data_IF_197715743890
#
_entry.id   IF_197715743890
#
_cell.length_a   1.000
_cell.length_b   1.000
_cell.length_c   1.000
_cell.angle_alpha   90.00
_cell.angle_beta   90.00
_cell.angle_gamma   90.00
#
_symmetry.space_group_name_H-M   'P 1'
#
loop_
_entity.id
_entity.type
_entity.pdbx_description
1 polymer ?
#
# COMPACT_ATOMS: atom_id res chain seq x y z
N UNK A 1 0.83 -26.21 12.05
CA UNK A 1 1.43 -24.58 12.06
C UNK A 1 1.25 -24.17 11.61
N UNK A 2 0.49 -22.64 11.83
CA UNK A 2 -0.30 -21.68 11.19
C UNK A 2 0.20 -20.57 10.87
N UNK A 3 0.99 -20.22 11.77
CA UNK A 3 1.90 -19.08 11.42
C UNK A 3 2.06 -18.41 10.36
N UNK A 4 2.53 -19.24 9.39
CA UNK A 4 3.41 -18.95 8.31
C UNK A 4 2.23 -18.08 6.88
N UNK A 5 2.62 -17.20 6.63
CA UNK A 5 1.98 -16.12 5.60
C UNK A 5 3.28 -15.74 4.59
N UNK A 6 2.11 -16.04 3.52
CA UNK A 6 2.55 -16.31 2.13
C UNK A 6 2.23 -14.87 1.75
N UNK A 7 3.04 -14.27 0.84
CA UNK A 7 2.28 -12.65 -0.18
C UNK A 7 2.62 -13.48 -1.15
N UNK A 8 1.61 -13.07 -2.22
CA UNK A 8 1.45 -13.52 -4.09
C UNK A 8 1.07 -11.92 -4.54
N UNK A 9 1.28 -11.79 -5.65
CA UNK A 9 0.50 -10.66 -6.27
C UNK A 9 0.56 -11.41 -7.41
N UNK A 10 -1.19 -10.91 -7.83
CA UNK A 10 -1.66 -11.31 -8.96
C UNK A 10 -1.99 -9.96 -9.55
N UNK A 11 -1.47 -9.52 -10.79
CA UNK A 11 -1.99 -7.92 -11.36
C UNK A 11 -1.91 -6.72 -10.63
N UNK A 12 -2.31 -5.93 -10.66
CA UNK A 12 -2.52 -4.78 -9.66
C UNK A 12 -2.93 -5.43 -8.16
N UNK A 13 -2.95 -6.58 -7.83
CA UNK A 13 -3.20 -6.97 -6.79
C UNK A 13 -2.54 -7.64 -6.07
N UNK A 14 -2.19 -7.72 -4.04
CA UNK A 14 -1.31 -8.55 -3.51
C UNK A 14 -2.03 -8.55 -2.29
N UNK A 15 -2.26 -9.85 -2.22
CA UNK A 15 -2.81 -10.71 -1.36
C UNK A 15 -1.83 -11.25 -0.30
N UNK A 16 -1.96 -11.71 1.47
CA UNK A 16 -1.54 -12.54 1.76
C UNK A 16 -2.30 -14.01 2.12
N UNK A 17 -1.69 -14.56 1.86
CA UNK A 17 -2.15 -16.21 2.29
C UNK A 17 -1.58 -16.94 3.75
N UNK A 18 -2.88 -17.54 4.25
CA UNK A 18 -2.20 -18.63 5.43
C UNK A 18 -3.12 -19.88 4.60
N UNK A 19 -2.18 -20.73 4.45
CA UNK A 19 -2.73 -21.63 3.34
C UNK A 19 -3.31 -21.45 2.70
N UNK A 20 -4.26 -22.07 2.47
CA UNK A 20 -5.46 -21.82 1.17
C UNK A 20 -6.42 -20.31 1.86
N UNK A 21 -6.54 -19.90 2.69
CA UNK A 21 -6.83 -18.96 3.31
C UNK A 21 -6.58 -17.76 2.59
N UNK A 22 -6.89 -16.51 2.17
CA UNK A 22 -6.56 -15.15 2.09
C UNK A 22 -6.94 -14.52 2.81
N UNK A 23 -6.04 -13.88 4.03
CA UNK A 23 -6.39 -12.99 5.19
C UNK A 23 -5.81 -11.64 4.90
N UNK A 24 -5.26 -11.13 3.82
CA UNK A 24 -4.86 -9.75 3.62
C UNK A 24 -5.07 -9.15 2.17
N UNK A 25 -5.18 -8.51 1.61
CA UNK A 25 -5.77 -7.97 0.15
C UNK A 25 -5.42 -6.52 0.03
N UNK A 26 -4.61 -6.04 -0.71
CA UNK A 26 -4.36 -4.39 -1.55
C UNK A 26 -4.66 -4.49 -2.99
N UNK A 27 -5.13 -4.15 -3.36
CA UNK A 27 -5.48 -3.60 -4.91
C UNK A 27 -5.40 -2.55 -5.24
N UNK A 28 -4.98 -2.27 -6.68
CA UNK A 28 -4.88 -0.80 -6.64
C UNK A 28 -5.49 -0.76 -8.15
N UNK A 29 -5.64 0.83 -8.68
CA UNK A 29 -5.17 0.58 -10.30
C UNK A 29 -4.13 1.53 -10.68
N UNK A 30 -3.21 0.94 -11.96
CA UNK A 30 -2.22 1.49 -12.14
C UNK A 30 -2.19 2.77 -13.23
N UNK A 31 -1.92 4.31 -12.88
CA UNK A 31 -2.07 4.91 -14.43
C UNK A 31 -0.68 5.52 -14.27
N UNK A 32 -0.54 6.25 -14.99
CA UNK A 32 1.28 7.05 -15.52
C UNK A 32 1.13 7.41 -14.82
N UNK A 33 0.59 8.82 -13.76
CA UNK A 33 1.15 9.63 -12.92
C UNK A 33 1.08 8.78 -11.25
N UNK A 34 0.30 7.94 -11.61
CA UNK A 34 0.57 7.18 -10.07
C UNK A 34 -0.48 6.06 -9.90
N UNK A 35 -0.27 5.44 -8.94
CA UNK A 35 -1.13 4.23 -8.30
C UNK A 35 -2.44 4.36 -7.14
N UNK A 36 -3.44 4.15 -7.31
CA UNK A 36 -4.92 4.63 -6.89
C UNK A 36 -5.18 3.23 -6.39
N UNK A 37 -4.73 2.75 -4.90
CA UNK A 37 -5.69 1.70 -4.09
C UNK A 37 -7.00 2.21 -3.96
N UNK A 38 -7.79 0.79 -4.52
CA UNK A 38 -8.76 0.69 -4.64
C UNK A 38 -9.66 -0.52 -3.83
N UNK A 39 -8.79 -1.09 -3.28
CA UNK A 39 -9.42 -1.88 -2.18
C UNK A 39 -8.37 -2.50 -1.02
N UNK A 40 -8.69 -2.09 0.17
CA UNK A 40 -7.94 -2.90 0.97
C UNK A 40 -8.31 -3.70 2.12
N UNK A 41 -8.57 -4.92 2.33
CA UNK A 41 -8.93 -5.63 3.74
C UNK A 41 -8.09 -6.27 4.19
N UNK A 42 -8.15 -6.61 5.37
CA UNK A 42 -7.27 -6.67 6.64
C UNK A 42 -7.83 -7.32 7.54
N UNK A 43 -7.69 -8.79 7.70
CA UNK A 43 -8.58 -9.69 8.73
C UNK A 43 -8.04 -9.58 9.89
N UNK A 44 -6.57 -9.69 9.78
CA UNK A 44 -5.16 -10.02 10.52
C UNK A 44 -4.98 -8.66 11.37
N UNK A 45 -4.88 -7.52 12.22
CA UNK A 45 -4.50 -6.22 12.31
C UNK A 45 -3.10 -6.41 12.16
N UNK A 46 -2.62 -6.98 12.09
CA UNK A 46 -1.03 -7.63 12.50
C UNK A 46 -0.12 -7.61 11.39
N UNK A 47 -1.29 -7.97 10.10
CA UNK A 47 -0.67 -8.04 8.94
C UNK A 47 -0.97 -6.70 7.88
N UNK A 48 -1.21 -5.66 8.28
CA UNK A 48 -1.33 -4.44 7.73
C UNK A 48 0.16 -4.04 7.78
N UNK A 49 1.02 -3.76 8.44
CA UNK A 49 2.16 -3.44 8.12
C UNK A 49 2.91 -4.10 7.10
N UNK A 50 3.14 -5.29 7.32
CA UNK A 50 3.80 -5.94 6.44
C UNK A 50 3.69 -5.96 5.24
N UNK A 51 1.82 -6.08 4.95
CA UNK A 51 1.56 -5.30 3.97
C UNK A 51 1.88 -4.58 2.95
N UNK A 52 1.58 -3.58 3.82
CA UNK A 52 1.53 -2.52 3.04
C UNK A 52 3.42 -2.04 2.81
N UNK A 53 4.66 -2.26 3.62
CA UNK A 53 5.59 -2.37 3.39
C UNK A 53 5.90 -3.48 1.97
N UNK A 54 5.49 -4.77 1.82
CA UNK A 54 5.32 -5.02 0.03
C UNK A 54 4.65 -4.11 -0.43
N UNK A 55 3.51 -4.10 -0.64
CA UNK A 55 3.07 -3.18 -1.17
C UNK A 55 3.93 -2.13 -1.37
N UNK A 56 4.18 -0.99 -0.91
CA UNK A 56 5.19 -0.12 -0.88
C UNK A 56 6.48 -0.15 -1.81
N UNK A 57 6.79 -1.57 -1.61
CA UNK A 57 7.95 -1.96 -2.81
C UNK A 57 8.12 -1.74 -4.00
N UNK A 58 6.86 -2.81 -4.59
CA UNK A 58 6.25 -2.62 -5.77
C UNK A 58 5.67 -1.31 -6.12
N UNK A 59 5.29 -0.37 -5.18
CA UNK A 59 4.62 0.79 -5.91
C UNK A 59 6.17 1.63 -6.24
N UNK A 60 7.32 1.84 -5.53
CA UNK A 60 8.43 2.30 -5.65
C UNK A 60 9.09 1.55 -6.72
N UNK A 61 9.24 0.54 -6.79
CA UNK A 61 9.72 -0.23 -7.88
C UNK A 61 9.03 0.16 -9.63
N UNK A 62 7.70 0.32 -9.61
CA UNK A 62 6.96 1.01 -10.81
C UNK A 62 7.59 2.18 -11.11
N UNK A 63 8.32 2.73 -10.64
CA UNK A 63 8.68 4.56 -10.95
C UNK A 63 7.43 5.34 -10.52
N UNK A 64 6.44 4.78 -10.19
CA UNK A 64 5.49 6.04 -10.20
C UNK A 64 5.06 6.75 -9.31
N UNK A 65 5.11 8.40 -8.97
CA UNK A 65 5.80 8.88 -7.58
C UNK A 65 4.68 9.27 -6.96
N UNK A 66 3.35 8.97 -7.56
CA UNK A 66 2.49 9.40 -6.36
C UNK A 66 1.82 8.00 -6.42
N UNK A 67 1.12 7.76 -5.28
CA UNK A 67 0.02 7.05 -4.32
C UNK A 67 -0.85 7.44 -3.65
N UNK A 68 -2.28 7.33 -4.16
CA UNK A 68 -3.36 7.81 -3.48
C UNK A 68 -4.40 6.84 -2.96
N UNK A 69 -5.08 7.11 -2.37
CA UNK A 69 -6.46 6.43 -2.07
C UNK A 69 -7.67 7.45 -1.51
N UNK A 70 -8.61 6.94 -1.45
CA UNK A 70 -9.56 7.37 -0.57
C UNK A 70 -10.25 7.47 1.31
N UNK A 71 -10.42 7.19 1.83
CA UNK A 71 -10.88 6.72 3.06
C UNK A 71 -11.72 7.48 4.43
N UNK A 72 -12.73 7.52 4.35
CA UNK A 72 -12.99 7.55 5.77
C UNK A 72 -12.38 8.28 6.70
N UNK A 73 -12.95 9.15 7.60
CA UNK A 73 -11.93 9.73 8.44
C UNK A 73 -12.24 8.49 9.96
N UNK A 74 -13.31 7.90 9.64
CA UNK A 74 -13.58 7.17 10.99
C UNK A 74 -12.97 5.10 11.17
N UNK A 75 -12.23 5.12 9.89
CA UNK A 75 -11.77 3.90 9.23
C UNK A 75 -10.55 3.26 10.01
N UNK A 76 -10.61 2.87 11.08
CA UNK A 76 -9.13 2.60 11.86
C UNK A 76 -7.95 2.52 10.74
N UNK A 77 -8.26 1.51 9.80
CA UNK A 77 -7.04 0.72 9.35
C UNK A 77 -6.84 1.56 8.39
N UNK A 78 -7.26 3.18 8.11
CA UNK A 78 -6.82 4.04 7.18
C UNK A 78 -6.00 5.08 7.97
N UNK A 79 -6.38 5.12 9.31
CA UNK A 79 -6.08 5.89 10.43
C UNK A 79 -4.40 5.33 10.76
N UNK A 80 -4.53 3.86 10.37
CA UNK A 80 -2.89 3.28 10.62
C UNK A 80 -1.69 3.15 9.66
N UNK A 81 -2.46 3.36 8.13
CA UNK A 81 -1.98 3.43 6.78
C UNK A 81 -1.57 4.92 6.90
N UNK A 82 -2.23 5.76 7.35
CA UNK A 82 -1.75 6.92 7.23
C UNK A 82 -0.49 7.34 7.98
N UNK A 83 -0.27 6.64 9.26
CA UNK A 83 0.67 6.99 10.38
C UNK A 83 2.22 6.18 9.40
N UNK A 84 1.97 5.16 8.64
CA UNK A 84 2.65 3.99 8.25
C UNK A 84 3.30 5.09 6.94
N UNK A 85 2.74 5.18 6.24
CA UNK A 85 2.73 6.08 4.39
C UNK A 85 3.27 7.14 4.76
N UNK A 86 2.57 7.98 5.60
CA UNK A 86 3.01 9.59 5.53
C UNK A 86 1.89 9.88 4.92
N UNK A 87 0.71 9.61 4.17
CA UNK A 87 -0.27 10.24 3.74
C UNK A 87 -0.57 11.93 4.24
N UNK A 88 -1.12 12.46 3.08
CA UNK A 88 -1.51 13.52 3.25
C UNK A 88 -2.37 13.85 2.77
N UNK A 89 -3.77 14.41 3.82
CA UNK A 89 -5.13 14.58 3.15
C UNK A 89 -5.88 15.59 2.72
N UNK A 90 -6.93 15.72 1.30
CA UNK A 90 -7.56 16.62 0.84
C UNK A 90 -8.93 16.44 0.43
N UNK A 91 -9.42 16.79 1.09
CA UNK A 91 -10.96 16.26 0.63
C UNK A 91 -11.21 15.15 0.65
N UNK A 92 -10.40 13.86 1.47
CA UNK A 92 -11.20 12.81 1.66
C UNK A 92 -10.34 11.69 0.89
N UNK A 93 -9.14 12.40 -0.10
CA UNK A 93 -7.83 12.29 -1.05
C UNK A 93 -6.92 11.96 0.18
N UNK A 94 -6.39 10.80 -0.21
CA UNK A 94 -4.91 10.67 0.93
C UNK A 94 -3.87 10.42 -0.54
N UNK A 95 -3.01 11.24 -0.45
CA UNK A 95 -1.92 11.26 -1.49
C UNK A 95 -0.47 11.06 -0.63
N UNK A 96 0.09 10.21 -1.38
CA UNK A 96 1.88 9.87 -0.72
C UNK A 96 2.76 10.06 -2.02
N UNK A 97 3.22 11.34 -1.91
CA UNK A 97 4.60 10.98 -3.03
C UNK A 97 5.63 10.74 -2.39
N UNK A 98 6.31 9.79 -3.25
CA UNK A 98 7.62 9.40 -2.82
C UNK A 98 8.71 10.31 -3.11
N UNK A 99 9.33 10.54 -1.78
CA UNK A 99 10.15 11.56 -2.13
C UNK A 99 12.13 10.63 -1.66
N UNK A 100 11.69 9.54 -1.72
CA UNK A 100 12.82 8.65 -1.90
C UNK A 100 13.18 8.79 -2.66
N UNK A 101 12.51 8.42 -4.00
CA UNK A 101 12.29 8.18 -5.16
C UNK A 101 13.08 9.40 -5.98
N UNK A 102 12.36 10.58 -5.51
CA UNK A 102 12.95 12.20 -6.06
C UNK A 102 14.38 12.32 -5.52
N UNK A 103 14.33 12.55 -3.76
CA UNK A 103 16.08 12.37 -3.46
C UNK A 103 16.77 11.23 -4.13
N UNK A 104 16.53 10.25 -4.28
CA UNK A 104 17.79 9.66 -5.75
C UNK A 104 18.50 10.06 -6.63
N UNK A 105 17.37 10.95 -7.19
CA UNK A 105 17.86 11.47 -8.61
C UNK A 105 18.59 12.16 -7.86
N UNK A 106 18.12 13.13 -7.41
CA UNK A 106 18.98 14.87 -6.73
C UNK A 106 20.48 14.05 -6.28
N UNK A 107 20.14 12.72 -5.56
CA UNK A 107 21.31 12.44 -4.74
C UNK A 107 22.42 12.05 -5.80
N UNK A 108 22.09 12.19 -7.06
CA UNK A 108 23.54 11.35 -7.85
C UNK A 108 23.46 12.98 -8.77
N UNK A 109 22.95 14.07 -8.79
CA UNK A 109 22.95 14.71 -9.52
C UNK A 109 24.04 15.61 -9.09
#
# INVERSE_FOLDING_TARGET
>A
MTGYTEFRQSGPCLIAWQGPTPVAQIAWDAAESGWYINFLSVEQPHLLAPLLSKFRKLWRRSGRPTLSFHASPDNQVIGRLIGILGAECSGGLYTIVDLDHSTEGNHHG
#
